data_IF_849546681844
#
_entry.id   IF_849546681844
#
_cell.length_a   1.000
_cell.length_b   1.000
_cell.length_c   1.000
_cell.angle_alpha   90.00
_cell.angle_beta   90.00
_cell.angle_gamma   90.00
#
_symmetry.space_group_name_H-M   'P 1'
#
loop_
_entity.id
_entity.type
_entity.pdbx_description
1 polymer ?
#
# COMPACT_ATOMS: atom_id res chain seq x y z
N UNK A 1 8.56 -17.31 10.26
CA UNK A 1 8.07 -16.09 9.37
C UNK A 1 9.49 -15.58 8.44
N UNK A 2 9.97 -16.21 7.42
CA UNK A 2 10.78 -16.11 6.23
C UNK A 2 10.81 -14.38 6.08
N UNK A 3 11.73 -13.87 6.73
CA UNK A 3 12.10 -12.46 6.51
C UNK A 3 12.96 -11.99 5.03
N UNK A 4 11.87 -11.97 3.51
CA UNK A 4 12.37 -12.11 2.71
C UNK A 4 13.48 -11.05 2.13
N UNK A 5 14.76 -11.40 2.15
CA UNK A 5 15.38 -10.25 2.10
C UNK A 5 16.04 -9.72 0.91
N UNK A 6 15.87 -8.09 1.01
CA UNK A 6 16.02 -7.21 0.33
C UNK A 6 15.15 -6.41 -0.84
N UNK A 7 14.13 -6.21 0.15
CA UNK A 7 12.79 -5.39 -0.20
C UNK A 7 13.31 -3.50 0.42
N UNK A 8 14.02 -3.95 1.82
CA UNK A 8 14.31 -2.59 2.27
C UNK A 8 16.00 -1.78 1.28
N UNK A 9 16.01 -2.76 0.84
CA UNK A 9 17.33 -2.12 -0.17
C UNK A 9 17.03 -1.23 -0.73
N UNK A 10 15.76 -1.39 -1.97
CA UNK A 10 15.17 -0.63 -2.88
C UNK A 10 14.46 0.32 -2.53
N UNK A 11 13.39 0.17 -1.50
CA UNK A 11 12.57 0.90 -0.46
C UNK A 11 12.32 0.81 0.89
N UNK A 12 13.11 1.67 1.65
CA UNK A 12 13.34 1.48 2.87
C UNK A 12 11.56 1.39 3.27
N UNK A 13 11.60 0.96 4.34
CA UNK A 13 10.13 0.97 5.13
C UNK A 13 10.09 2.31 5.92
N UNK A 14 8.99 2.72 6.05
CA UNK A 14 8.64 4.09 6.59
C UNK A 14 8.32 4.27 8.21
N UNK A 15 9.30 4.87 9.07
CA UNK A 15 8.40 4.60 10.81
C UNK A 15 7.76 4.47 10.47
N UNK A 16 6.51 3.91 10.71
CA UNK A 16 4.95 3.87 10.94
C UNK A 16 4.85 4.39 12.38
N UNK A 17 5.66 3.93 13.26
CA UNK A 17 5.42 4.85 15.05
C UNK A 17 5.40 6.29 15.30
N UNK A 18 5.92 7.15 14.08
CA UNK A 18 5.40 8.51 13.33
C UNK A 18 4.21 8.79 13.54
N UNK A 19 3.24 8.12 12.58
CA UNK A 19 1.96 7.63 12.06
C UNK A 19 0.76 7.17 12.47
N UNK A 20 1.43 6.43 13.56
CA UNK A 20 0.55 5.47 14.00
C UNK A 20 1.06 5.60 15.02
N UNK A 21 -0.52 5.30 16.28
CA UNK A 21 -0.32 5.00 17.85
C UNK A 21 -0.62 3.82 18.06
N UNK A 22 -1.47 3.58 17.32
CA UNK A 22 -2.42 2.38 18.05
C UNK A 22 -1.43 0.84 17.15
N UNK A 23 -1.80 0.08 18.43
CA UNK A 23 -0.77 -1.11 17.62
C UNK A 23 -1.56 -2.21 16.80
N UNK A 24 -2.96 -1.95 16.54
CA UNK A 24 -3.42 -2.80 15.32
C UNK A 24 -3.05 -2.20 14.22
N UNK A 25 -3.00 -0.65 13.98
CA UNK A 25 -2.66 -0.16 13.00
C UNK A 25 -1.10 -0.08 12.71
N UNK A 26 -0.08 -0.21 13.29
CA UNK A 26 1.29 0.06 13.05
C UNK A 26 1.15 -2.02 12.93
N UNK A 27 0.58 -3.18 13.38
CA UNK A 27 0.92 -4.24 12.67
C UNK A 27 0.40 -4.71 11.53
N UNK A 28 -0.76 -3.88 11.16
CA UNK A 28 -1.13 -3.58 9.83
C UNK A 28 -0.40 -2.83 8.62
N UNK A 29 0.25 -1.23 8.88
CA UNK A 29 1.21 -1.23 8.45
C UNK A 29 2.35 -1.98 7.91
N UNK A 30 3.02 -2.33 8.54
CA UNK A 30 3.80 -2.99 8.26
C UNK A 30 3.31 -4.49 7.74
N UNK A 31 2.16 -5.01 7.94
CA UNK A 31 2.13 -5.85 6.78
C UNK A 31 1.58 -5.56 5.21
N UNK A 32 0.54 -5.00 5.58
CA UNK A 32 0.00 -4.16 3.99
C UNK A 32 1.92 -3.75 3.41
N UNK A 33 2.76 -3.16 3.76
CA UNK A 33 4.23 -2.59 3.41
C UNK A 33 4.67 -3.86 2.62
N UNK A 34 4.77 -4.75 3.66
CA UNK A 34 5.36 -6.52 3.16
C UNK A 34 4.71 -6.92 1.67
N UNK A 35 3.18 -7.07 1.93
CA UNK A 35 2.42 -7.63 0.89
C UNK A 35 2.88 -7.04 -0.22
N UNK A 36 2.83 -5.40 -0.04
CA UNK A 36 2.71 -4.42 -1.50
C UNK A 36 4.25 -4.75 -1.49
N UNK A 37 5.35 -4.55 -1.25
CA UNK A 37 6.79 -4.71 -1.90
C UNK A 37 7.25 -5.85 -2.19
N UNK A 38 6.03 -6.92 -1.57
CA UNK A 38 6.79 -8.53 -2.33
C UNK A 38 6.11 -8.10 -3.72
N UNK A 39 4.74 -7.78 -3.75
CA UNK A 39 4.40 -8.34 -5.06
C UNK A 39 4.89 -7.58 -6.04
N UNK A 40 5.27 -5.85 -5.64
CA UNK A 40 5.91 -4.92 -6.66
C UNK A 40 7.06 -5.69 -7.10
N UNK A 41 7.84 -6.47 -6.50
CA UNK A 41 9.37 -7.11 -6.10
C UNK A 41 9.49 -7.94 -6.82
N UNK A 42 8.46 -9.11 -6.98
CA UNK A 42 8.37 -10.66 -8.15
C UNK A 42 8.16 -9.94 -8.94
N UNK A 43 7.85 -8.92 -9.49
CA UNK A 43 7.16 -8.48 -10.55
C UNK A 43 7.62 -7.31 -11.50
N UNK A 44 9.06 -7.17 -10.78
CA UNK A 44 10.12 -6.46 -11.04
C UNK A 44 9.47 -4.57 -11.20
N UNK A 45 8.71 -4.28 -10.30
CA UNK A 45 8.26 -3.21 -10.14
C UNK A 45 8.15 -2.00 -9.08
N UNK A 46 9.29 -2.90 -8.14
CA UNK A 46 9.61 -2.11 -7.31
C UNK A 46 10.54 -1.17 -7.39
N UNK A 47 10.32 0.11 -7.25
CA UNK A 47 11.61 1.10 -7.78
C UNK A 47 11.28 2.21 -6.34
N UNK A 48 12.82 2.98 -6.22
CA UNK A 48 12.67 4.65 -5.17
C UNK A 48 11.82 5.49 -5.49
N UNK A 49 11.49 5.44 -6.96
CA UNK A 49 10.40 6.45 -7.15
C UNK A 49 9.16 5.94 -6.66
N UNK A 50 8.42 4.77 -6.77
CA UNK A 50 7.33 4.53 -6.22
C UNK A 50 7.26 4.86 -4.46
N UNK A 51 8.24 4.81 -3.29
CA UNK A 51 8.05 4.41 -2.71
C UNK A 51 6.97 5.27 -1.61
N UNK A 52 6.91 7.01 -2.05
CA UNK A 52 5.89 7.46 -1.58
C UNK A 52 4.59 6.83 -1.88
N UNK A 53 4.42 6.44 -3.26
CA UNK A 53 3.30 5.89 -3.64
C UNK A 53 2.73 4.67 -2.82
N UNK A 54 3.64 3.98 -2.85
CA UNK A 54 3.34 2.60 -1.55
C UNK A 54 3.36 3.11 -0.08
N UNK A 55 3.86 4.31 -0.16
CA UNK A 55 3.34 4.50 1.53
C UNK A 55 2.16 5.44 1.88
N UNK A 56 1.90 5.83 0.76
CA UNK A 56 0.21 6.25 0.64
C UNK A 56 -0.95 5.43 0.25
N UNK A 57 -0.68 4.60 -0.19
CA UNK A 57 -1.44 3.00 -0.11
C UNK A 57 -1.36 2.13 0.96
N UNK A 58 -0.64 2.29 2.23
CA UNK A 58 -0.20 1.93 2.94
C UNK A 58 -1.09 2.48 4.06
N UNK A 59 -1.08 3.83 4.14
CA UNK A 59 -1.65 4.96 4.66
C UNK A 59 -3.47 4.27 5.01
N UNK A 60 -3.52 4.74 3.11
CA UNK A 60 -4.73 4.61 3.05
C UNK A 60 -5.83 3.31 3.24
N UNK A 61 -5.15 1.89 3.13
CA UNK A 61 -5.63 0.72 3.96
C UNK A 61 -5.72 0.79 5.34
N UNK A 62 -4.62 1.30 6.38
CA UNK A 62 -4.92 1.19 7.62
C UNK A 62 -6.02 1.99 8.41
N UNK A 63 -6.27 3.39 7.20
CA UNK A 63 -7.12 4.23 7.38
C UNK A 63 -8.31 3.70 7.25
N UNK A 64 -8.16 2.86 6.20
CA UNK A 64 -9.98 2.02 5.83
C UNK A 64 -10.62 1.12 7.19
N UNK A 65 -9.30 0.19 6.90
CA UNK A 65 -9.47 -0.72 8.38
C UNK A 65 -10.17 -0.04 9.82
N UNK A 66 -9.42 1.53 10.09
CA UNK A 66 -9.92 2.01 10.96
C UNK A 66 -11.23 2.14 10.98
N UNK A 67 -11.33 2.86 9.81
CA UNK A 67 -13.03 3.15 9.97
C UNK A 67 -14.09 2.47 9.75
N UNK A 68 -13.82 1.07 8.89
CA UNK A 68 -14.30 0.12 8.66
C UNK A 68 -14.82 -0.58 10.21
N UNK A 69 -14.06 -0.49 11.11
CA UNK A 69 -13.98 -0.99 12.38
C UNK A 69 -15.20 -0.57 12.97
N UNK A 70 -15.36 0.82 12.71
CA UNK A 70 -15.80 2.26 13.45
C UNK A 70 -17.18 2.04 12.83
N UNK A 71 -17.29 1.84 11.80
CA UNK A 71 -18.56 1.47 10.67
C UNK A 71 -19.73 0.29 10.85
N UNK A 72 -18.71 -1.00 11.67
CA UNK A 72 -18.84 -2.06 11.61
C UNK A 72 -19.89 -2.20 13.29
N UNK A 73 -19.48 -1.52 14.38
CA UNK A 73 -19.40 -1.56 15.49
C UNK A 73 -20.80 -0.26 15.53
N UNK A 74 -20.81 0.79 14.93
CA UNK A 74 -21.93 2.01 15.09
C UNK A 74 -22.46 2.14 13.37
N UNK A 75 -22.48 1.19 12.73
CA UNK A 75 -23.08 1.35 11.71
C UNK A 75 -23.24 2.52 10.60
N UNK A 76 -23.73 2.45 9.01
CA UNK A 76 -23.30 3.10 7.91
C UNK A 76 -24.15 4.84 8.71
N UNK A 77 -24.93 4.44 9.48
CA UNK A 77 -25.98 5.64 9.63
C UNK A 77 -25.79 6.08 10.77
N UNK A 78 -25.60 7.00 11.42
CA UNK A 78 -25.84 7.73 12.73
C UNK A 78 -27.07 7.91 13.18
N UNK A 79 -28.01 6.92 14.26
CA UNK A 79 -29.33 7.59 14.71
C UNK A 79 -29.63 8.87 15.33
N UNK A 80 -30.74 9.49 14.66
CA UNK A 80 -31.34 10.40 15.26
C UNK A 80 -30.98 11.01 16.94
N UNK A 81 -30.54 11.95 17.39
CA UNK A 81 -30.32 12.41 18.58
C UNK A 81 -32.03 11.89 19.35
N UNK A 82 -32.25 11.29 20.41
CA UNK A 82 -33.62 11.18 21.13
C UNK A 82 -33.60 12.55 21.50
N UNK A 83 -34.73 12.80 21.41
CA UNK A 83 -35.64 13.53 21.95
C UNK A 83 -35.87 14.72 20.95
N UNK A 84 -34.93 15.18 20.01
CA UNK A 84 -35.46 16.13 18.97
C UNK A 84 -36.22 15.50 17.89
N UNK A 85 -37.96 15.90 17.64
CA UNK A 85 -38.78 15.50 16.75
C UNK A 85 -38.10 15.72 15.55
N UNK A 86 -37.10 17.06 15.46
CA UNK A 86 -36.62 17.14 13.73
C UNK A 86 -35.22 16.98 13.88
N UNK A 87 -34.82 15.57 14.44
CA UNK A 87 -33.89 15.26 14.51
C UNK A 87 -33.33 13.96 13.02
N UNK A 88 -32.90 14.33 12.08
CA UNK A 88 -32.63 13.12 10.62
C UNK A 88 -31.43 12.32 10.93
N UNK A 89 -31.64 11.20 10.48
CA UNK A 89 -30.72 10.24 10.65
C UNK A 89 -29.36 10.98 9.46
N UNK A 90 -28.07 10.74 9.92
CA UNK A 90 -27.01 11.17 9.12
C UNK A 90 -26.06 10.12 9.03
N UNK A 91 -25.21 10.02 7.72
CA UNK A 91 -23.99 9.38 7.29
C UNK A 91 -23.09 9.61 8.02
N UNK A 92 -22.72 8.20 8.82
CA UNK A 92 -21.62 8.00 9.68
C UNK A 92 -20.27 9.05 8.88
N UNK A 93 -19.60 9.59 9.45
CA UNK A 93 -18.64 10.59 8.99
C UNK A 93 -17.42 9.61 8.62
N UNK A 94 -16.94 7.83 9.54
CA UNK A 94 -16.07 7.41 9.07
C UNK A 94 -16.41 6.28 8.27
N UNK A 95 -18.37 6.15 7.83
CA UNK A 95 -18.72 5.70 6.13
C UNK A 95 -18.00 6.81 5.05
N UNK A 96 -18.17 7.99 5.39
CA UNK A 96 -17.68 8.66 4.33
C UNK A 96 -15.86 8.65 3.97
N UNK A 97 -15.39 8.49 5.37
CA UNK A 97 -13.97 8.81 5.45
C UNK A 97 -13.53 7.36 4.53
N UNK A 98 -14.47 6.09 4.58
CA UNK A 98 -13.89 4.83 4.68
C UNK A 98 -14.49 4.40 3.16
N UNK A 99 -15.34 5.05 2.36
CA UNK A 99 -14.92 5.29 0.75
C UNK A 99 -14.63 6.17 -0.36
N UNK A 100 -14.22 7.37 0.56
CA UNK A 100 -13.06 8.03 -0.07
C UNK A 100 -11.76 7.37 0.23
N UNK A 101 -11.20 6.66 1.14
CA UNK A 101 -9.94 5.36 1.20
C UNK A 101 -10.12 4.65 0.38
N UNK A 102 -10.68 4.23 0.02
CA UNK A 102 -11.11 3.10 -0.55
C UNK A 102 -10.91 3.18 -2.06
N UNK A 103 -11.78 4.76 -2.38
CA UNK A 103 -10.85 5.00 -3.78
C UNK A 103 -9.92 5.45 -4.00
N UNK A 104 -9.29 6.28 -3.25
CA UNK A 104 -7.62 6.49 -2.98
C UNK A 104 -7.13 5.35 -3.22
N UNK A 105 -7.39 4.08 -2.45
CA UNK A 105 -6.45 3.04 -2.38
C UNK A 105 -6.92 2.45 -3.86
N UNK A 106 -7.92 2.20 -4.55
CA UNK A 106 -8.05 1.37 -5.97
C UNK A 106 -7.18 2.12 -6.80
N UNK A 107 -7.50 3.93 -6.84
CA UNK A 107 -6.95 4.82 -7.75
C UNK A 107 -5.23 4.43 -7.63
N UNK A 108 -4.44 3.80 -6.41
CA UNK A 108 -2.84 3.90 -6.10
C UNK A 108 -2.89 2.44 -6.38
N UNK A 109 -3.61 1.53 -6.26
CA UNK A 109 -3.10 -0.19 -7.04
C UNK A 109 -3.31 0.13 -8.47
N UNK A 110 -3.82 1.05 -9.23
CA UNK A 110 -4.08 1.51 -10.51
C UNK A 110 -2.95 1.63 -11.18
N UNK A 111 -2.37 2.90 -10.53
CA UNK A 111 -0.92 3.46 -10.77
C UNK A 111 0.24 2.42 -11.01
N UNK A 112 0.38 1.74 -9.31
CA UNK A 112 0.86 0.94 -8.97
C UNK A 112 1.03 -0.58 -9.65
N UNK A 113 -0.33 -0.99 -10.42
CA UNK A 113 -0.26 -1.74 -11.36
C UNK A 113 -0.68 -2.99 -10.41
N UNK A 114 -1.03 -3.36 -8.85
CA UNK A 114 -1.13 -4.14 -8.60
C UNK A 114 -2.95 -4.36 -8.86
N UNK A 115 -3.95 -3.91 -9.19
CA UNK A 115 -5.02 -3.82 -9.84
C UNK A 115 -5.23 -4.95 -10.85
N UNK A 116 -5.63 -5.99 -10.59
CA UNK A 116 -5.68 -7.42 -11.27
C UNK A 116 -5.98 -7.12 -13.00
N UNK A 117 -6.91 -6.53 -13.24
CA UNK A 117 -7.45 -5.43 -14.74
C UNK A 117 -5.79 -4.71 -15.20
N UNK A 118 -5.48 -4.09 -14.07
CA UNK A 118 -4.41 -2.66 -14.86
C UNK A 118 -3.11 -3.70 -14.91
N UNK A 119 -2.73 -4.47 -14.65
CA UNK A 119 -1.52 -5.47 -14.51
C UNK A 119 -0.59 -5.41 -15.68
N UNK A 120 -1.40 -5.79 -16.93
CA UNK A 120 -0.39 -5.61 -17.83
C UNK A 120 0.11 -4.20 -18.50
N UNK A 121 -0.54 -3.51 -18.32
CA UNK A 121 -0.31 -1.62 -18.33
C UNK A 121 1.09 -0.97 -17.61
N UNK A 122 1.42 -1.72 -16.55
CA UNK A 122 2.65 -0.86 -16.36
C UNK A 122 3.61 -1.81 -16.35
N UNK A 123 5.16 -0.97 -16.42
CA UNK A 123 6.10 -1.15 -17.45
C UNK A 123 7.25 -1.77 -16.42
N UNK A 124 7.47 -2.87 -16.89
CA UNK A 124 9.06 -3.21 -15.65
C UNK A 124 9.98 -2.51 -15.36
N UNK A 125 10.43 -2.40 -14.32
CA UNK A 125 11.39 -1.72 -14.03
C UNK A 125 12.86 -2.06 -14.39
N UNK A 126 13.46 -1.32 -15.37
CA UNK A 126 14.92 -1.63 -16.43
C UNK A 126 15.84 -2.23 -14.84
N UNK A 127 16.00 -3.18 -14.63
CA UNK A 127 17.18 -3.67 -14.02
C UNK A 127 18.77 -3.44 -14.70
N UNK A 128 19.31 -2.17 -14.27
CA UNK A 128 20.63 -2.09 -14.93
C UNK A 128 21.83 -3.40 -14.70
N UNK A 129 21.53 -4.13 -13.54
CA UNK A 129 22.37 -4.70 -13.31
C UNK A 129 22.38 -5.76 -14.07
N UNK A 130 23.09 -6.47 -14.74
CA UNK A 130 22.78 -7.69 -15.44
C UNK A 130 23.28 -8.04 -14.24
N UNK A 131 23.11 -9.44 -14.00
CA UNK A 131 23.60 -10.72 -13.29
C UNK A 131 24.71 -10.81 -13.88
N UNK A 132 25.94 -10.69 -13.67
CA UNK A 132 27.09 -11.43 -14.34
C UNK A 132 27.29 -13.10 -14.55
N UNK A 133 27.12 -13.83 -15.67
CA UNK A 133 26.88 -15.46 -16.03
C UNK A 133 28.19 -15.50 -15.67
N UNK A 134 28.46 -16.82 -15.98
CA UNK A 134 29.84 -17.34 -15.57
C UNK A 134 30.42 -17.54 -16.57
N UNK A 135 29.90 -17.31 -17.98
CA UNK A 135 30.02 -17.14 -19.93
C UNK A 135 30.96 -15.25 -19.10
N UNK A 136 30.83 -14.59 -19.05
CA UNK A 136 31.40 -12.82 -18.46
C UNK A 136 32.83 -13.16 -17.89
N UNK A 137 33.29 -14.48 -17.32
CA UNK A 137 34.39 -14.63 -16.69
C UNK A 137 35.50 -15.19 -17.60
N UNK A 138 34.95 -15.40 -18.76
CA UNK A 138 36.08 -15.93 -20.42
C UNK A 138 35.74 -14.75 -21.42
N UNK A 139 35.24 -14.19 -21.28
CA UNK A 139 34.89 -12.88 -22.65
C UNK A 139 36.43 -11.91 -21.74
N UNK A 140 37.13 -11.95 -22.68
CA UNK A 140 38.68 -10.61 -22.90
C UNK A 140 38.18 -9.32 -22.93
N UNK A 141 38.21 -8.51 -22.11
CA UNK A 141 38.06 -7.15 -22.18
C UNK A 141 38.63 -6.74 -23.63
N UNK A 142 37.06 -6.27 -24.22
CA UNK A 142 37.65 -5.54 -25.97
C UNK A 142 38.19 -3.52 -25.50
N UNK A 143 39.49 -3.75 -25.87
CA UNK A 143 40.12 -2.58 -25.73
C UNK A 143 39.17 -1.52 -26.47
N UNK A 144 39.14 -0.60 -25.61
CA UNK A 144 38.58 1.02 -25.82
C UNK A 144 39.69 1.67 -26.64
#
# INVERSE_FOLDING_TARGET
>A
MDVVSGTGTIVAEPDWSSLFSDELDLAAAREHWRVITTELRERNLLAPVNGHAIQRLVCARVLYDRSLRQVAESGSVSRPRRGNAKAIARLSPHHTAMRELASDAAALEAELGLSPRRRGAVTKVERKTKAARAADAYLRPVAK
#
